data_IF_760977543047
#
_entry.id   IF_760977543047
#
_cell.length_a   1.000
_cell.length_b   1.000
_cell.length_c   1.000
_cell.angle_alpha   90.00
_cell.angle_beta   90.00
_cell.angle_gamma   90.00
#
_symmetry.space_group_name_H-M   'P 1'
#
loop_
_entity.id
_entity.type
_entity.pdbx_description
1 polymer ?
#
# COMPACT_ATOMS: atom_id res chain seq x y z
N UNK A 1 24.80 1.46 4.04
CA UNK A 1 23.92 1.61 4.66
C UNK A 1 23.01 2.63 5.40
N UNK A 2 22.07 3.25 5.69
CA UNK A 2 21.99 4.48 6.53
C UNK A 2 21.90 4.29 7.70
N UNK A 3 23.12 4.61 8.36
CA UNK A 3 23.31 4.40 9.65
C UNK A 3 22.33 4.85 10.80
N UNK A 4 22.78 6.36 10.71
CA UNK A 4 22.08 7.26 11.32
C UNK A 4 21.76 8.70 10.54
N UNK A 5 20.95 9.98 11.10
CA UNK A 5 21.11 11.06 10.41
C UNK A 5 21.53 12.05 11.56
N UNK A 6 22.30 12.97 11.37
CA UNK A 6 22.86 14.50 11.65
C UNK A 6 22.00 15.13 10.88
N UNK A 7 21.15 15.85 11.68
CA UNK A 7 20.12 16.78 10.93
C UNK A 7 19.88 17.02 9.78
N UNK A 8 20.33 16.95 8.95
CA UNK A 8 19.73 17.09 7.13
C UNK A 8 20.25 15.80 6.31
N UNK A 9 21.40 15.62 6.94
CA UNK A 9 22.70 14.72 6.26
C UNK A 9 22.41 13.27 6.51
N UNK A 10 22.32 12.06 5.74
CA UNK A 10 22.39 10.74 6.02
C UNK A 10 23.71 10.00 6.27
N UNK A 11 24.62 9.39 7.29
CA UNK A 11 25.42 9.10 7.46
C UNK A 11 25.51 7.56 7.08
N UNK A 12 26.25 7.66 5.87
CA UNK A 12 25.99 5.91 5.42
C UNK A 12 27.59 5.37 5.93
N UNK A 13 27.29 4.13 5.53
CA UNK A 13 28.35 3.01 6.39
C UNK A 13 28.47 2.11 5.48
N UNK A 14 29.65 0.77 5.43
CA UNK A 14 29.32 -0.38 4.99
C UNK A 14 28.47 -1.40 5.65
N UNK A 15 28.38 -2.30 4.66
CA UNK A 15 27.02 -3.07 5.46
C UNK A 15 27.81 -4.32 6.05
N UNK A 16 29.13 -4.79 5.68
CA UNK A 16 29.53 -5.53 7.47
C UNK A 16 29.84 -4.97 8.49
N UNK A 17 29.66 -3.58 8.43
CA UNK A 17 30.03 -2.93 9.90
C UNK A 17 28.80 -2.44 10.74
N UNK A 18 27.88 -2.33 10.02
CA UNK A 18 26.38 -2.41 10.26
C UNK A 18 25.69 -3.49 11.10
N UNK A 19 26.08 -4.62 10.00
CA UNK A 19 25.76 -6.14 10.24
C UNK A 19 26.87 -6.74 10.37
N UNK A 20 27.23 -6.96 10.95
CA UNK A 20 28.87 -7.67 10.89
C UNK A 20 28.50 -9.56 11.16
N UNK A 21 27.42 -9.83 11.16
CA UNK A 21 26.76 -11.49 11.53
C UNK A 21 26.55 -11.39 10.19
N UNK A 22 25.91 -10.57 9.18
CA UNK A 22 25.66 -11.25 7.87
C UNK A 22 26.62 -11.63 6.78
N UNK A 23 25.97 -12.39 6.51
CA UNK A 23 26.38 -13.51 4.98
C UNK A 23 25.28 -13.90 4.03
N UNK A 24 26.24 -12.54 3.19
CA UNK A 24 24.95 -12.97 1.78
C UNK A 24 24.69 -14.35 1.26
N UNK A 25 25.83 -15.59 1.12
CA UNK A 25 25.77 -16.82 0.96
C UNK A 25 25.07 -17.21 2.16
N UNK A 26 25.13 -17.25 2.97
CA UNK A 26 23.93 -17.57 4.34
C UNK A 26 22.61 -17.26 4.09
N UNK A 27 22.58 -15.99 4.39
CA UNK A 27 21.37 -14.99 5.08
C UNK A 27 20.78 -14.88 3.96
N UNK A 28 21.05 -14.60 2.25
CA UNK A 28 20.68 -13.74 1.59
C UNK A 28 19.32 -14.88 1.23
N UNK A 29 18.21 -14.48 0.84
CA UNK A 29 17.36 -15.55 0.25
C UNK A 29 17.32 -15.20 -1.17
N UNK A 30 17.23 -16.58 -1.96
CA UNK A 30 17.26 -16.36 -4.03
C UNK A 30 16.07 -15.33 -4.02
N UNK A 31 16.01 -14.95 -5.40
CA UNK A 31 15.15 -13.82 -5.71
C UNK A 31 13.65 -14.66 -5.77
N UNK A 32 14.01 -15.78 -6.36
CA UNK A 32 12.50 -16.27 -6.64
C UNK A 32 12.03 -16.52 -5.11
N UNK A 33 12.30 -16.76 -4.19
CA UNK A 33 11.99 -16.76 -2.73
C UNK A 33 11.79 -15.29 -1.95
N UNK A 34 12.57 -14.49 -2.34
CA UNK A 34 12.36 -13.33 -1.90
C UNK A 34 11.23 -12.84 -2.74
N UNK A 35 10.43 -13.15 -3.83
CA UNK A 35 9.41 -12.78 -4.45
C UNK A 35 8.27 -13.42 -3.44
N UNK A 36 8.32 -14.67 -3.69
CA UNK A 36 7.50 -15.14 -2.74
C UNK A 36 7.02 -14.82 -1.58
N UNK A 37 8.00 -14.69 -1.08
CA UNK A 37 7.49 -13.84 0.57
C UNK A 37 7.05 -12.58 0.28
N UNK A 38 7.31 -11.67 -0.96
CA UNK A 38 6.89 -10.30 -1.41
C UNK A 38 5.36 -10.36 -1.66
N UNK A 39 5.00 -11.58 -2.67
CA UNK A 39 3.86 -11.75 -3.25
C UNK A 39 2.60 -12.16 -1.68
N UNK A 40 3.10 -13.43 -0.62
CA UNK A 40 2.41 -13.49 0.31
C UNK A 40 2.50 -12.16 1.13
N UNK A 41 3.10 -11.21 1.72
CA UNK A 41 2.87 -10.21 2.53
C UNK A 41 1.98 -8.99 1.53
N UNK A 42 1.85 -8.98 0.34
CA UNK A 42 1.24 -8.23 -0.23
C UNK A 42 -0.56 -9.04 -0.41
N UNK A 43 -0.36 -10.09 -0.21
CA UNK A 43 -1.41 -10.87 -0.05
C UNK A 43 -2.50 -10.36 1.61
N UNK A 44 -1.58 -10.47 2.50
CA UNK A 44 -1.58 -10.37 3.46
C UNK A 44 -2.40 -8.61 3.63
N UNK A 45 -1.32 -8.29 2.97
CA UNK A 45 -1.56 -6.35 3.68
C UNK A 45 -2.91 -5.84 2.97
N UNK A 46 -3.08 -6.26 1.59
CA UNK A 46 -4.52 -6.01 0.86
C UNK A 46 -5.53 -6.91 1.36
N UNK A 47 -5.71 -8.06 2.24
CA UNK A 47 -6.60 -8.36 1.91
C UNK A 47 -7.19 -9.45 0.97
N UNK A 48 -8.15 -8.16 0.61
CA UNK A 48 -9.13 -8.56 -0.81
C UNK A 48 -8.01 -8.29 -1.95
N UNK A 49 -7.86 -8.70 -3.22
CA UNK A 49 -7.10 -8.59 -3.86
C UNK A 49 -7.31 -9.27 -5.01
N UNK A 50 -6.65 -8.69 -6.42
CA UNK A 50 -7.09 -9.43 -7.51
C UNK A 50 -5.35 -9.33 -7.77
N UNK A 51 -5.05 -10.64 -8.28
CA UNK A 51 -3.27 -11.14 -8.48
C UNK A 51 -2.27 -9.70 -9.30
N UNK A 52 -2.78 -9.21 -10.10
CA UNK A 52 -2.06 -8.23 -10.57
C UNK A 52 -1.85 -7.12 -10.09
N UNK A 53 -2.66 -7.24 -8.26
CA UNK A 53 -2.00 -5.50 -7.48
C UNK A 53 -1.18 -6.22 -6.70
N UNK A 54 -1.14 -7.99 -6.69
CA UNK A 54 0.30 -8.09 -5.31
C UNK A 54 1.17 -7.75 -6.08
N UNK A 55 1.64 -7.60 -7.58
CA UNK A 55 3.27 -7.43 -8.10
C UNK A 55 3.38 -6.03 -7.82
N UNK A 56 2.77 -5.26 -8.02
CA UNK A 56 2.93 -3.30 -7.64
C UNK A 56 3.10 -3.25 -6.41
N UNK A 57 2.60 -3.72 -5.39
CA UNK A 57 2.86 -3.61 -3.50
C UNK A 57 4.47 -2.86 -3.67
N UNK A 58 5.47 -4.10 -4.02
CA UNK A 58 6.90 -4.04 -3.85
C UNK A 58 7.17 -3.44 -5.25
N UNK A 59 6.60 -3.63 -6.52
CA UNK A 59 7.17 -3.19 -7.88
C UNK A 59 7.93 -4.08 -8.50
N UNK A 60 7.65 -5.20 -8.02
CA UNK A 60 7.84 -6.67 -8.57
C UNK A 60 8.22 -6.37 -9.99
N UNK A 61 8.87 -6.63 -10.98
CA UNK A 61 9.04 -6.87 -12.58
C UNK A 61 8.59 -8.32 -12.67
N UNK A 62 7.10 -8.86 -12.91
CA UNK A 62 6.67 -10.02 -14.02
C UNK A 62 6.63 -11.34 -13.02
N UNK A 63 6.21 -10.96 -11.74
CA UNK A 63 6.51 -11.94 -10.81
C UNK A 63 5.69 -13.27 -11.59
N UNK A 64 5.68 -14.62 -11.35
CA UNK A 64 5.32 -15.54 -11.45
C UNK A 64 3.80 -16.04 -10.68
N UNK A 65 2.59 -15.22 -10.79
CA UNK A 65 1.43 -14.53 -10.24
C UNK A 65 0.40 -15.51 -10.25
N UNK A 66 0.31 -16.99 -11.41
CA UNK A 66 -0.50 -17.66 -11.71
C UNK A 66 -0.05 -18.66 -10.84
N UNK A 67 1.37 -19.24 -10.81
CA UNK A 67 2.00 -20.70 -10.01
C UNK A 67 1.77 -19.82 -8.57
N UNK A 68 2.30 -18.66 -8.07
CA UNK A 68 2.10 -18.61 -6.86
C UNK A 68 0.72 -18.49 -6.45
N UNK A 69 -0.46 -18.05 -7.29
CA UNK A 69 -1.82 -18.13 -6.89
C UNK A 69 -2.27 -20.02 -6.96
N UNK A 70 -2.06 -20.46 -7.63
CA UNK A 70 -2.52 -21.93 -7.75
C UNK A 70 -1.34 -22.67 -6.11
N UNK A 71 -0.52 -22.74 -5.73
CA UNK A 71 0.10 -22.81 -5.01
C UNK A 71 -0.56 -23.17 -3.69
N UNK A 72 -0.80 -21.94 -3.39
CA UNK A 72 -1.78 -20.71 -2.72
C UNK A 72 -3.18 -21.34 -2.54
N UNK A 73 -4.19 -21.71 -3.28
CA UNK A 73 -5.13 -21.55 -3.24
C UNK A 73 -5.17 -23.28 -2.84
N UNK A 74 -4.41 -24.17 -3.41
CA UNK A 74 -3.97 -25.40 -2.73
C UNK A 74 -3.76 -25.26 -1.39
N UNK A 75 -2.55 -25.09 -1.21
CA UNK A 75 -2.62 -25.07 0.56
C UNK A 75 -4.10 -24.33 1.26
N UNK A 76 -4.85 -23.49 0.44
CA UNK A 76 -6.07 -22.99 1.34
C UNK A 76 -5.33 -21.39 2.04
N UNK A 77 -5.09 -20.99 1.25
CA UNK A 77 -3.82 -19.93 2.30
C UNK A 77 -4.71 -18.51 1.35
N UNK A 78 -5.44 -19.02 0.42
CA UNK A 78 -6.31 -18.19 -0.27
C UNK A 78 -7.77 -18.58 -0.66
N UNK A 79 -8.57 -17.79 -0.23
CA UNK A 79 -10.16 -17.85 -0.71
C UNK A 79 -10.66 -17.42 -1.60
N UNK A 80 -11.23 -18.41 -3.09
CA UNK A 80 -12.36 -17.06 -3.71
C UNK A 80 -13.08 -16.93 -3.20
N UNK A 81 -13.29 -15.08 -3.67
CA UNK A 81 -15.01 -14.41 -3.29
C UNK A 81 -15.27 -13.40 -4.53
N UNK A 82 -16.41 -13.55 -4.24
CA UNK A 82 -17.32 -12.56 -5.14
C UNK A 82 -17.60 -11.16 -4.17
N UNK A 83 -17.54 -9.83 -5.03
CA UNK A 83 -17.53 -9.07 -4.70
C UNK A 83 -18.44 -8.29 -5.56
N UNK A 84 -20.11 -7.83 -5.46
CA UNK A 84 -20.47 -7.22 -6.02
C UNK A 84 -20.28 -6.26 -7.27
N UNK A 85 -19.17 -5.36 -6.77
CA UNK A 85 -18.75 -4.18 -7.99
C UNK A 85 -17.68 -4.14 -8.62
N UNK A 86 -16.83 -5.59 -7.73
CA UNK A 86 -15.54 -5.71 -8.28
C UNK A 86 -15.14 -6.71 -9.28
N UNK A 87 -16.30 -7.77 -9.13
CA UNK A 87 -16.17 -9.37 -9.77
C UNK A 87 -15.49 -10.54 -8.54
N UNK A 88 -15.18 -11.66 -9.52
CA UNK A 88 -14.28 -12.34 -8.57
C UNK A 88 -12.72 -11.83 -7.76
N UNK A 89 -12.84 -12.16 -6.70
CA UNK A 89 -11.19 -11.74 -6.13
C UNK A 89 -10.95 -12.74 -5.24
N UNK A 90 -9.39 -12.84 -4.68
CA UNK A 90 -9.43 -13.72 -3.54
C UNK A 90 -9.22 -12.72 -1.99
N UNK A 91 -9.35 -14.01 -0.89
CA UNK A 91 -8.99 -13.08 0.25
C UNK A 91 -8.04 -13.91 0.17
N UNK A 92 -7.05 -12.94 1.68
CA UNK A 92 -6.07 -14.28 2.36
C UNK A 92 -7.07 -14.97 3.55
N UNK A 93 -6.28 -16.05 3.38
CA UNK A 93 -7.28 -16.79 4.94
C UNK A 93 -7.36 -16.40 6.17
N UNK A 94 -6.00 -15.80 6.82
CA UNK A 94 -6.23 -14.60 7.81
C UNK A 94 -7.29 -13.60 8.09
N UNK A 95 -7.89 -13.27 7.00
CA UNK A 95 -9.28 -12.23 7.23
C UNK A 95 -10.17 -12.77 6.86
N UNK A 96 -10.02 -14.08 7.06
CA UNK A 96 -12.06 -14.90 6.87
C UNK A 96 -13.21 -14.35 7.85
N UNK A 97 -11.85 -14.28 9.38
CA UNK A 97 -12.98 -13.91 10.36
C UNK A 97 -13.34 -12.49 10.21
N UNK A 98 -12.56 -11.65 9.31
CA UNK A 98 -13.11 -10.24 9.62
C UNK A 98 -14.15 -9.89 8.16
N UNK A 99 -14.42 -11.09 7.17
CA UNK A 99 -15.12 -10.89 6.35
C UNK A 99 -16.38 -11.61 7.40
N UNK A 100 -16.45 -12.66 7.45
CA UNK A 100 -17.69 -13.30 8.92
C UNK A 100 -18.20 -12.17 9.30
N UNK A 101 -17.42 -11.46 10.12
CA UNK A 101 -18.32 -10.42 11.28
C UNK A 101 -18.28 -8.71 10.28
N UNK A 102 -17.90 -8.57 8.80
CA UNK A 102 -18.35 -7.96 8.29
C UNK A 102 -19.73 -8.50 7.34
N UNK A 103 -20.03 -9.58 7.05
CA UNK A 103 -21.39 -10.21 6.53
C UNK A 103 -22.16 -9.70 7.74
N UNK A 104 -21.95 -10.05 8.59
CA UNK A 104 -22.57 -10.35 10.12
C UNK A 104 -22.88 -8.24 10.40
N UNK A 105 -22.04 -7.73 9.85
CA UNK A 105 -22.51 -6.36 10.21
C UNK A 105 -21.91 -5.51 11.63
N UNK A 106 -21.25 -6.58 12.13
CA UNK A 106 -20.12 -6.10 13.02
C UNK A 106 -18.72 -5.76 12.80
N UNK A 107 -18.23 -5.24 12.27
CA UNK A 107 -16.84 -4.88 11.58
C UNK A 107 -17.19 -3.41 11.14
N UNK A 108 -16.54 -3.06 12.81
CA UNK A 108 -16.69 -1.30 12.58
C UNK A 108 -15.86 -1.00 12.49
N UNK A 109 -14.99 -0.19 11.32
CA UNK A 109 -13.97 0.90 11.06
C UNK A 109 -14.19 1.75 12.21
N UNK A 110 -12.92 1.99 13.34
CA UNK A 110 -12.85 3.11 14.00
C UNK A 110 -11.40 4.02 13.84
N UNK A 111 -10.76 3.73 12.88
CA UNK A 111 -9.55 4.78 12.92
C UNK A 111 -9.77 5.99 11.56
N UNK A 112 -8.73 6.82 12.27
CA UNK A 112 -8.89 8.23 11.37
C UNK A 112 -7.30 8.39 11.06
N UNK A 113 -7.10 9.03 9.76
CA UNK A 113 -5.98 9.57 10.09
C UNK A 113 -5.61 10.17 8.55
N UNK A 114 -4.59 10.94 8.71
CA UNK A 114 -4.00 11.89 7.31
C UNK A 114 -3.35 10.77 6.34
N UNK A 115 -3.49 10.65 5.31
CA UNK A 115 -2.40 9.51 4.90
C UNK A 115 -1.42 10.01 4.08
N UNK A 116 -0.66 9.75 3.84
CA UNK A 116 0.64 10.22 3.30
C UNK A 116 0.38 9.78 1.85
N UNK A 117 0.47 10.67 1.22
CA UNK A 117 0.50 10.76 -0.53
C UNK A 117 0.98 8.96 -1.00
N UNK A 118 1.70 8.50 -0.51
CA UNK A 118 2.57 7.25 -0.66
C UNK A 118 2.23 5.74 0.41
N UNK A 119 0.97 6.31 0.75
CA UNK A 119 0.26 5.45 1.78
C UNK A 119 -0.34 4.17 0.96
N UNK A 120 0.34 2.65 1.29
CA UNK A 120 -1.09 1.79 0.65
C UNK A 120 -2.22 1.94 -0.08
N UNK A 121 -3.07 2.43 0.80
CA UNK A 121 -4.48 2.62 0.40
C UNK A 121 -4.70 3.48 -0.30
N UNK A 122 -3.79 4.65 -1.19
CA UNK A 122 -4.02 5.77 -2.04
C UNK A 122 -2.96 5.72 -3.44
N UNK A 123 -2.13 5.37 -3.26
CA UNK A 123 -0.66 5.12 -4.17
C UNK A 123 -1.32 4.19 -5.21
N UNK A 124 -1.65 3.42 -5.29
CA UNK A 124 -2.88 2.42 -6.17
C UNK A 124 -3.85 3.42 -6.50
N UNK A 125 -3.53 4.68 -7.69
CA UNK A 125 -5.39 4.98 -7.65
C UNK A 125 -6.52 4.46 -8.46
N UNK A 126 -5.99 3.25 -9.51
CA UNK A 126 -7.45 2.58 -10.09
C UNK A 126 -7.79 2.25 -8.82
N UNK A 127 -7.01 1.75 -8.04
CA UNK A 127 -7.62 0.46 -6.59
C UNK A 127 -8.02 1.67 -5.85
N UNK A 128 -7.85 2.67 -5.52
CA UNK A 128 -8.20 3.87 -4.81
C UNK A 128 -9.55 3.84 -5.38
N UNK A 129 -9.74 4.46 -6.55
CA UNK A 129 -10.84 4.89 -7.21
C UNK A 129 -11.94 3.52 -6.71
N UNK A 130 -11.74 2.28 -7.34
CA UNK A 130 -12.17 1.27 -7.01
C UNK A 130 -13.27 0.72 -6.11
N UNK A 131 -12.25 0.89 -5.12
CA UNK A 131 -12.74 0.74 -3.64
C UNK A 131 -13.24 1.73 -2.52
N UNK A 132 -12.68 3.02 -3.20
CA UNK A 132 -13.27 4.04 -2.23
C UNK A 132 -13.77 5.48 -2.97
N UNK A 133 -14.09 5.17 -4.35
CA UNK A 133 -14.68 6.07 -5.04
C UNK A 133 -14.13 7.25 -4.70
N UNK A 134 -12.58 7.52 -5.23
CA UNK A 134 -11.71 8.47 -4.93
C UNK A 134 -10.67 8.74 -5.64
N UNK A 135 -10.66 9.43 -6.63
CA UNK A 135 -9.93 9.96 -7.67
C UNK A 135 -8.70 10.69 -6.58
N UNK A 136 -7.17 10.49 -6.47
CA UNK A 136 -6.56 11.19 -5.98
C UNK A 136 -5.13 11.22 -6.27
N UNK A 137 -4.57 12.36 -6.82
CA UNK A 137 -3.09 12.25 -7.66
C UNK A 137 -2.55 13.49 -6.39
N UNK A 138 -1.15 12.95 -6.51
CA UNK A 138 -0.23 13.86 -5.84
C UNK A 138 0.44 14.90 -7.05
N UNK A 139 0.00 15.97 -6.95
CA UNK A 139 0.17 17.28 -7.69
C UNK A 139 1.28 17.65 -7.68
N UNK A 140 2.39 17.62 -7.17
CA UNK A 140 3.70 18.47 -6.91
C UNK A 140 4.26 18.33 -7.86
N UNK A 141 4.18 17.45 -9.15
CA UNK A 141 4.63 17.65 -10.19
C UNK A 141 3.79 18.21 -11.23
N UNK A 142 2.36 18.67 -11.18
CA UNK A 142 1.28 19.08 -12.33
C UNK A 142 2.18 20.80 -11.92
N UNK A 143 2.26 21.10 -13.39
CA UNK A 143 2.48 23.10 -13.55
C UNK A 143 1.46 23.40 -12.77
N UNK A 144 1.43 24.52 -11.57
CA UNK A 144 0.40 24.90 -10.92
C UNK A 144 -1.06 25.61 -11.43
N UNK A 145 -0.71 26.19 -12.79
CA UNK A 145 -2.32 26.05 -13.56
C UNK A 145 -3.23 25.13 -13.74
N UNK A 146 -2.91 23.43 -13.68
CA UNK A 146 -3.32 22.35 -13.82
C UNK A 146 -3.89 21.92 -12.85
N UNK A 147 -3.25 22.26 -11.65
CA UNK A 147 -3.81 21.65 -10.20
C UNK A 147 -5.04 21.20 -9.89
N UNK A 148 -5.44 20.16 -9.48
CA UNK A 148 -6.82 20.72 -9.45
C UNK A 148 -7.23 20.64 -7.65
N UNK A 149 -6.37 20.31 -6.83
CA UNK A 149 -6.48 20.30 -5.36
C UNK A 149 -5.28 21.29 -4.94
N UNK A 150 -3.89 20.87 -5.25
CA UNK A 150 -2.88 22.05 -4.66
C UNK A 150 -1.59 20.81 -4.85
N UNK A 151 -0.21 21.47 -4.29
CA UNK A 151 0.51 21.21 -4.67
C UNK A 151 0.63 19.70 -3.69
N UNK A 152 0.43 19.73 -2.28
CA UNK A 152 0.98 19.04 -1.72
C UNK A 152 -0.25 18.93 -0.76
N UNK A 153 -1.22 18.03 -1.34
CA UNK A 153 -2.42 17.74 -0.55
C UNK A 153 -2.49 16.02 -0.18
N UNK A 154 -3.16 16.03 1.19
CA UNK A 154 -3.03 14.37 1.72
C UNK A 154 -4.33 13.99 1.96
N UNK A 155 -4.77 12.76 1.34
CA UNK A 155 -6.20 12.65 1.53
C UNK A 155 -6.46 11.62 3.26
N UNK A 156 -7.98 12.45 3.48
CA UNK A 156 -8.12 11.54 5.13
C UNK A 156 -9.26 10.86 4.88
N UNK A 157 -8.77 9.79 5.55
CA UNK A 157 -9.35 8.42 5.97
C UNK A 157 -10.04 8.70 7.36
N UNK A 158 -11.52 8.50 7.36
CA UNK A 158 -12.24 8.53 8.73
C UNK A 158 -12.91 7.33 8.54
N UNK A 159 -12.59 6.48 9.66
CA UNK A 159 -13.78 5.12 9.55
C UNK A 159 -13.66 4.35 8.81
N UNK A 160 -12.18 4.44 7.98
CA UNK A 160 -13.08 3.04 6.81
C UNK A 160 -13.08 4.17 5.34
N UNK A 161 -13.31 5.34 5.17
CA UNK A 161 -14.06 6.52 4.33
C UNK A 161 -12.70 7.00 3.88
N UNK A 162 -12.55 7.42 2.45
CA UNK A 162 -11.51 8.31 2.18
C UNK A 162 -13.00 9.46 2.24
N UNK A 163 -12.98 10.66 2.99
CA UNK A 163 -13.70 11.46 3.36
C UNK A 163 -13.24 12.74 2.69
N UNK A 164 -12.30 13.12 2.52
CA UNK A 164 -11.69 14.37 2.20
C UNK A 164 -10.01 14.59 1.73
N UNK A 165 -9.69 15.88 1.50
CA UNK A 165 -8.26 16.16 1.37
C UNK A 165 -7.76 17.59 2.00
N UNK A 166 -6.54 16.60 2.99
CA UNK A 166 -6.12 17.97 3.54
C UNK A 166 -5.49 18.85 2.76
N UNK A 167 -5.06 20.20 2.52
CA UNK A 167 -3.91 21.03 1.83
C UNK A 167 -3.27 21.94 3.22
N UNK A 168 -2.37 21.96 2.61
CA UNK A 168 -1.28 23.28 3.70
C UNK A 168 -1.32 24.41 2.55
N UNK A 169 -2.30 25.18 3.07
CA UNK A 169 -2.11 27.17 2.16
C UNK A 169 -1.07 27.81 3.61
N UNK A 170 -0.14 28.12 2.80
CA UNK A 170 0.32 29.48 3.32
C UNK A 170 -0.31 30.71 3.51
N UNK A 171 -0.90 30.80 5.17
CA UNK A 171 -1.82 31.94 5.13
C UNK A 171 0.02 32.91 4.85
N UNK A 172 0.13 33.57 3.68
CA UNK A 172 0.60 34.42 3.67
C UNK A 172 0.14 35.58 3.90
N UNK A 173 0.25 36.82 4.79
CA UNK A 173 -0.76 38.02 5.40
C UNK A 173 -0.84 38.95 4.26
N UNK A 174 -0.44 39.04 3.31
CA UNK A 174 -0.57 39.95 2.27
C UNK A 174 -1.31 39.17 1.16
N UNK A 175 -2.22 38.73 1.10
CA UNK A 175 -3.32 38.99 -0.10
C UNK A 175 -4.88 39.25 0.14
N UNK A 176 -4.58 41.08 0.29
CA UNK A 176 -5.81 42.00 0.48
C UNK A 176 -6.16 41.53 -1.49
N UNK A 177 -7.57 41.72 -1.55
CA UNK A 177 -8.52 41.13 -2.43
C UNK A 177 -8.63 41.48 -4.20
#
# INVERSE_FOLDING_TARGET
MVIERRNFQRVYDLTHRVMPEWDDERDLVSQAEAEIIMLDNSARSLGIFREQWLADYYRLKRPALAAWREARAEQQQIIAVHVEKLGNLWLHADLLPLLERALAGKLTATHSAVLSPFDPVVWDRKRAEQLFDFSYRLECYIPAPKRQYGYFVLPLLHRGQLVGRMGCQNASPDRHP
#
